data_IF_284245543952
#
_entry.id   IF_284245543952
#
_cell.length_a   1.000
_cell.length_b   1.000
_cell.length_c   1.000
_cell.angle_alpha   90.00
_cell.angle_beta   90.00
_cell.angle_gamma   90.00
#
_symmetry.space_group_name_H-M   'P 1'
#
loop_
_entity.id
_entity.type
_entity.pdbx_description
1 polymer ?
#
# COMPACT_ATOMS: atom_id res chain seq x y z
N UNK A 1 47.21 -61.25 23.84
CA UNK A 1 47.31 -62.07 22.19
C UNK A 1 46.53 -61.26 21.71
N UNK A 2 47.63 -60.76 20.33
CA UNK A 2 46.63 -60.07 19.57
C UNK A 2 46.08 -60.73 18.04
N UNK A 3 45.30 -60.89 17.23
CA UNK A 3 45.19 -61.25 16.15
C UNK A 3 44.58 -59.54 15.25
N UNK A 4 45.05 -59.48 14.36
CA UNK A 4 44.51 -58.49 13.35
C UNK A 4 43.47 -58.79 12.19
N UNK A 5 43.27 -58.22 11.54
CA UNK A 5 42.58 -58.11 10.05
C UNK A 5 41.59 -57.11 9.85
N UNK A 6 41.40 -56.07 8.56
CA UNK A 6 41.57 -55.77 7.82
C UNK A 6 41.36 -54.40 7.46
N UNK A 7 42.20 -53.76 7.08
CA UNK A 7 42.11 -52.49 6.14
C UNK A 7 40.80 -52.51 5.12
N UNK A 8 40.40 -51.18 4.77
CA UNK A 8 40.51 -50.61 3.76
C UNK A 8 39.84 -49.20 3.73
N UNK A 9 41.21 -48.38 3.29
CA UNK A 9 41.06 -46.72 3.35
C UNK A 9 40.35 -46.92 2.04
N UNK A 10 39.25 -45.79 1.42
CA UNK A 10 39.63 -45.24 0.17
C UNK A 10 38.92 -43.57 0.31
N UNK A 11 40.05 -42.81 0.25
CA UNK A 11 40.35 -41.58 0.10
C UNK A 11 40.16 -40.79 -1.20
N UNK A 12 39.21 -39.86 -1.08
CA UNK A 12 38.88 -38.97 -2.16
C UNK A 12 38.47 -37.61 -1.78
N UNK A 13 39.21 -36.84 -0.80
CA UNK A 13 40.13 -35.78 -2.02
C UNK A 13 38.65 -34.52 -1.85
N UNK A 14 38.49 -34.06 -1.30
CA UNK A 14 38.76 -32.01 -1.47
C UNK A 14 37.64 -31.66 -2.36
N UNK A 15 37.48 -30.04 -2.38
CA UNK A 15 38.04 -29.31 -2.16
C UNK A 15 37.41 -27.96 -1.07
N UNK A 16 37.60 -27.72 -0.31
CA UNK A 16 37.67 -26.41 0.34
C UNK A 16 38.25 -25.59 -0.95
N UNK A 17 37.70 -24.58 -1.27
CA UNK A 17 38.48 -22.94 -1.18
C UNK A 17 37.64 -22.02 -0.44
N UNK A 18 38.19 -21.73 0.37
CA UNK A 18 37.81 -20.11 1.15
C UNK A 18 38.05 -18.82 0.51
N UNK A 19 37.79 -17.91 0.82
CA UNK A 19 37.99 -16.43 0.51
C UNK A 19 39.16 -16.22 0.53
N UNK A 20 39.48 -15.14 -0.92
CA UNK A 20 41.00 -13.94 -0.47
C UNK A 20 41.29 -13.66 -1.24
N UNK A 21 41.11 -12.61 -2.03
CA UNK A 21 42.21 -11.64 -2.78
C UNK A 21 41.59 -10.35 -3.22
N UNK A 22 41.97 -9.09 -2.46
CA UNK A 22 41.65 -7.74 -3.05
C UNK A 22 43.09 -7.95 -3.65
N UNK A 23 42.97 -6.89 -4.71
CA UNK A 23 44.04 -5.88 -5.07
C UNK A 23 43.71 -5.76 -6.64
N UNK A 24 43.10 -4.72 -7.02
CA UNK A 24 43.39 -3.92 -8.21
C UNK A 24 44.07 -4.53 -9.83
N UNK A 25 43.68 -4.22 -10.74
CA UNK A 25 44.13 -3.54 -12.24
C UNK A 25 42.85 -2.37 -12.53
N UNK A 26 43.64 -1.51 -12.88
CA UNK A 26 43.02 -0.43 -13.29
C UNK A 26 42.35 0.01 -14.46
N UNK A 27 41.43 0.13 -15.38
CA UNK A 27 40.90 0.74 -16.58
C UNK A 27 41.12 0.22 -17.64
N UNK A 28 39.42 -0.31 -17.92
CA UNK A 28 38.84 0.12 -19.22
C UNK A 28 38.17 0.38 -19.00
N UNK A 29 37.65 1.86 -19.63
CA UNK A 29 35.49 2.50 -19.52
C UNK A 29 35.45 1.30 -20.55
N UNK A 30 34.33 0.93 -20.54
CA UNK A 30 32.97 0.67 -21.22
C UNK A 30 32.24 -0.39 -20.74
N UNK A 31 31.39 -0.23 -19.65
CA UNK A 31 29.79 -1.39 -19.48
C UNK A 31 29.66 -0.39 -18.33
N UNK A 32 28.60 1.01 -18.64
CA UNK A 32 27.48 1.34 -17.30
C UNK A 32 26.86 -0.34 -17.22
N UNK A 33 26.88 -0.66 -16.06
CA UNK A 33 25.98 -1.35 -15.14
C UNK A 33 24.46 -1.44 -15.96
N UNK A 34 23.84 -1.48 -16.76
CA UNK A 34 22.38 -1.13 -16.98
C UNK A 34 21.69 -1.17 -15.55
N UNK A 35 20.69 -0.55 -15.10
CA UNK A 35 19.92 -0.55 -13.51
C UNK A 35 19.28 -2.02 -13.56
N UNK A 36 19.82 -2.63 -12.94
CA UNK A 36 19.36 -3.83 -12.92
C UNK A 36 17.85 -3.62 -12.93
N UNK A 37 16.66 -4.63 -13.85
CA UNK A 37 15.26 -4.58 -13.67
C UNK A 37 14.65 -4.41 -12.29
N UNK A 38 14.07 -4.03 -12.11
CA UNK A 38 13.58 -3.83 -10.92
C UNK A 38 12.02 -5.15 -10.82
N UNK A 39 11.95 -6.26 -10.49
CA UNK A 39 10.71 -7.21 -10.55
C UNK A 39 10.01 -7.13 -9.10
N UNK A 40 8.37 -6.71 -9.52
CA UNK A 40 7.48 -6.82 -8.20
C UNK A 40 6.54 -7.89 -9.01
N UNK A 41 5.72 -8.06 -7.49
CA UNK A 41 4.30 -8.42 -8.09
C UNK A 41 3.41 -7.77 -7.36
N UNK A 42 2.36 -7.83 -7.49
CA UNK A 42 1.37 -7.02 -6.77
C UNK A 42 0.21 -8.04 -6.49
N UNK A 43 -0.33 -7.60 -5.43
CA UNK A 43 -1.68 -8.06 -4.93
C UNK A 43 -3.00 -7.60 -4.82
N UNK A 44 -3.60 -7.25 -5.36
CA UNK A 44 -4.79 -6.63 -5.74
C UNK A 44 -5.43 -7.09 -4.25
N UNK A 45 -5.54 -6.37 -3.65
CA UNK A 45 -6.40 -6.99 -2.22
C UNK A 45 -8.15 -6.08 -1.76
N UNK A 46 -8.78 -6.71 -2.01
CA UNK A 46 -10.25 -6.86 -1.37
C UNK A 46 -10.42 -8.40 -1.04
N UNK A 47 -9.96 -9.17 -0.25
CA UNK A 47 -9.76 -10.59 -0.35
C UNK A 47 -9.28 -10.94 -1.28
N UNK A 48 -8.07 -10.35 -1.92
CA UNK A 48 -7.83 -10.99 -3.73
C UNK A 48 -8.93 -10.63 -4.43
N UNK A 49 -8.23 -10.08 -5.72
CA UNK A 49 -8.83 -9.12 -6.58
C UNK A 49 -8.78 -10.27 -7.76
N UNK A 50 -9.41 -11.14 -7.82
CA UNK A 50 -9.22 -12.60 -9.44
C UNK A 50 -9.17 -12.12 -10.43
N UNK A 51 -8.94 -12.38 -11.48
CA UNK A 51 -9.12 -12.14 -13.15
C UNK A 51 -9.04 -10.79 -13.56
N UNK A 52 -8.46 -10.06 -12.96
CA UNK A 52 -8.09 -8.40 -13.28
C UNK A 52 -7.22 -7.93 -13.93
N UNK A 53 -7.48 -7.09 -14.92
CA UNK A 53 -6.44 -6.61 -15.88
C UNK A 53 -5.86 -5.35 -14.72
N UNK A 54 -4.23 -5.37 -14.93
CA UNK A 54 -3.65 -4.60 -14.16
C UNK A 54 -2.88 -3.73 -14.81
N UNK A 55 -2.35 -2.62 -14.99
CA UNK A 55 -1.74 -1.86 -15.76
C UNK A 55 -0.85 -0.80 -14.87
N UNK A 56 0.63 -0.98 -15.14
CA UNK A 56 1.62 -0.02 -14.53
C UNK A 56 2.14 0.91 -15.50
N UNK A 57 1.91 2.17 -15.00
CA UNK A 57 1.74 3.67 -15.62
C UNK A 57 3.32 4.55 -14.56
N UNK A 58 4.00 5.09 -15.32
CA UNK A 58 4.93 5.55 -15.20
C UNK A 58 4.35 7.44 -15.09
N UNK A 59 5.32 8.14 -14.25
CA UNK A 59 4.82 9.87 -13.91
C UNK A 59 4.39 10.12 -15.05
N UNK A 60 4.64 9.51 -16.24
CA UNK A 60 4.92 10.63 -17.68
C UNK A 60 3.47 9.67 -18.42
N UNK A 61 2.80 9.23 -18.02
CA UNK A 61 1.63 8.30 -18.50
C UNK A 61 2.21 7.25 -19.35
N UNK A 62 3.50 6.96 -19.46
CA UNK A 62 3.80 5.66 -20.14
C UNK A 62 3.01 4.50 -19.47
N UNK A 63 3.08 3.90 -20.56
CA UNK A 63 2.49 2.05 -19.83
C UNK A 63 3.88 1.34 -19.72
N UNK A 64 4.13 0.71 -18.73
CA UNK A 64 5.28 -0.12 -18.53
C UNK A 64 5.23 -1.31 -18.69
N UNK A 65 4.42 -1.85 -18.29
CA UNK A 65 3.40 -3.35 -18.18
C UNK A 65 2.13 -3.77 -18.17
N UNK A 66 1.76 -4.52 -18.44
CA UNK A 66 0.22 -4.94 -18.64
C UNK A 66 0.02 -6.52 -17.80
N UNK A 67 -0.53 -6.95 -17.17
CA UNK A 67 -0.47 -8.26 -16.69
C UNK A 67 -2.18 -8.70 -16.09
N UNK A 68 -2.41 -9.84 -15.97
CA UNK A 68 -3.92 -10.33 -15.03
C UNK A 68 -3.15 -11.03 -13.54
N UNK A 69 -4.46 -10.26 -12.78
CA UNK A 69 -4.00 -11.50 -11.51
C UNK A 69 -4.83 -12.67 -11.70
N UNK A 70 -4.19 -13.49 -11.01
CA UNK A 70 -4.38 -15.28 -11.05
C UNK A 70 -5.56 -15.47 -10.02
N UNK A 71 -5.70 -16.77 -10.00
CA UNK A 71 -7.00 -16.94 -9.02
C UNK A 71 -7.02 -17.29 -7.57
N UNK A 72 -5.83 -16.59 -7.20
CA UNK A 72 -5.10 -15.94 -5.77
C UNK A 72 -5.21 -14.63 -5.26
N UNK A 73 -5.53 -13.87 -7.00
CA UNK A 73 -5.19 -12.02 -6.89
C UNK A 73 -3.87 -11.98 -6.88
N UNK A 74 -2.94 -12.66 -6.74
CA UNK A 74 -1.74 -12.77 -7.06
C UNK A 74 -0.97 -12.56 -8.61
N UNK A 75 0.32 -11.77 -8.67
CA UNK A 75 0.72 -12.12 -10.14
C UNK A 75 1.85 -12.46 -9.81
N UNK A 76 2.19 -13.86 -10.51
CA UNK A 76 3.47 -14.39 -10.65
C UNK A 76 4.18 -14.24 -11.31
N UNK A 77 3.76 -12.93 -12.56
CA UNK A 77 4.64 -12.05 -13.12
C UNK A 77 5.61 -11.46 -13.05
N UNK A 78 6.87 -11.56 -13.37
CA UNK A 78 8.22 -11.01 -12.73
C UNK A 78 7.44 -9.36 -13.70
N UNK A 79 6.90 -8.62 -13.20
CA UNK A 79 7.20 -7.35 -13.57
C UNK A 79 8.28 -6.49 -14.08
N UNK A 80 8.48 -6.49 -15.04
CA UNK A 80 10.21 -5.70 -15.16
C UNK A 80 10.10 -4.81 -15.68
N UNK A 81 9.69 -3.88 -14.11
CA UNK A 81 10.07 -2.13 -14.58
C UNK A 81 11.22 -1.71 -15.17
N UNK A 82 10.92 -1.08 -16.20
CA UNK A 82 11.92 -0.77 -17.10
C UNK A 82 13.14 0.15 -16.49
N UNK A 83 14.38 -0.33 -15.88
CA UNK A 83 15.71 0.53 -15.66
C UNK A 83 15.11 1.80 -15.38
N UNK A 84 14.62 2.78 -16.53
CA UNK A 84 14.58 4.04 -16.31
C UNK A 84 12.65 4.72 -16.20
N UNK A 85 12.33 3.71 -15.42
CA UNK A 85 10.98 4.25 -14.98
C UNK A 85 11.19 5.54 -13.85
N UNK A 86 9.96 6.19 -14.92
CA UNK A 86 9.75 7.57 -13.82
C UNK A 86 9.25 7.20 -12.67
N UNK A 87 9.37 7.29 -11.44
CA UNK A 87 8.71 7.20 -10.33
C UNK A 87 8.13 8.44 -10.16
N UNK A 88 7.11 8.49 -9.41
CA UNK A 88 6.30 7.07 -9.02
C UNK A 88 5.36 6.45 -9.54
N UNK A 89 5.20 5.26 -9.37
CA UNK A 89 4.61 4.42 -10.71
C UNK A 89 2.76 4.09 -10.03
N UNK A 90 1.73 4.28 -10.91
CA UNK A 90 0.53 3.72 -10.39
C UNK A 90 -0.08 2.95 -11.71
N UNK A 91 0.00 1.57 -10.31
CA UNK A 91 -0.75 0.66 -10.79
C UNK A 91 -2.45 0.84 -10.88
N UNK A 92 -2.93 0.18 -11.97
CA UNK A 92 -4.27 0.44 -12.27
C UNK A 92 -4.98 -0.83 -12.31
N UNK A 93 -5.83 -1.45 -11.59
CA UNK A 93 -6.24 -2.92 -11.65
C UNK A 93 -7.98 -2.34 -12.24
N UNK A 94 -8.52 -3.27 -13.19
CA UNK A 94 -9.62 -3.18 -13.82
C UNK A 94 -10.45 -4.23 -14.40
N UNK A 95 -11.71 -4.50 -14.12
CA UNK A 95 -12.16 -5.86 -14.86
C UNK A 95 -12.01 -5.74 -16.25
N UNK A 96 -11.73 -7.06 -16.26
CA UNK A 96 -11.57 -7.90 -17.72
C UNK A 96 -12.32 -7.79 -18.80
N UNK A 97 -12.74 -7.69 -19.98
CA UNK A 97 -13.20 -8.07 -21.02
C UNK A 97 -13.53 -9.71 -21.22
N UNK A 98 -12.28 -10.17 -20.70
CA UNK A 98 -12.55 -11.78 -21.24
C UNK A 98 -12.93 -12.79 -19.87
N UNK A 99 -12.82 -11.87 -18.59
CA UNK A 99 -13.26 -12.49 -17.19
C UNK A 99 -13.58 -11.42 -15.94
N UNK A 100 -15.21 -11.96 -15.51
CA UNK A 100 -15.29 -10.80 -14.69
C UNK A 100 -14.54 -10.76 -13.45
N UNK A 101 -13.58 -9.32 -13.33
CA UNK A 101 -13.04 -9.54 -11.97
C UNK A 101 -13.52 -9.41 -10.51
N UNK A 102 -13.45 -10.72 -9.90
CA UNK A 102 -14.05 -10.71 -8.83
C UNK A 102 -13.23 -10.58 -7.38
N UNK A 103 -13.93 -10.23 -6.63
CA UNK A 103 -13.17 -10.09 -4.75
C UNK A 103 -14.28 -10.53 -3.79
N UNK A 104 -13.37 -11.07 -2.60
CA UNK A 104 -13.77 -11.33 -1.35
C UNK A 104 -14.98 -9.83 -0.64
N UNK A 105 -16.39 -9.81 -0.93
CA UNK A 105 -16.00 -8.43 0.16
C UNK A 105 -17.28 -9.07 1.53
N UNK A 106 -16.24 -8.60 2.37
CA UNK A 106 -16.37 -9.15 4.00
C UNK A 106 -17.98 -8.12 4.50
N UNK A 107 -17.99 -7.49 3.51
CA UNK A 107 -19.56 -6.89 3.75
C UNK A 107 -20.67 -7.54 3.78
N UNK A 108 -20.92 -7.96 2.51
CA UNK A 108 -21.90 -8.78 1.69
C UNK A 108 -21.69 -10.53 2.07
N UNK A 109 -20.38 -10.65 3.13
CA UNK A 109 -19.90 -12.27 2.67
C UNK A 109 -20.11 -13.13 1.66
N UNK A 110 -19.66 -12.45 0.27
CA UNK A 110 -19.40 -13.17 -0.95
C UNK A 110 -18.86 -12.63 -1.54
N UNK A 111 -18.53 -12.98 -3.09
CA UNK A 111 -17.87 -12.34 -3.89
C UNK A 111 -18.70 -11.93 -4.52
N UNK A 112 -18.30 -10.56 -4.74
CA UNK A 112 -18.54 -9.81 -6.11
C UNK A 112 -18.11 -9.28 -6.97
N UNK A 113 -18.52 -8.58 -7.52
CA UNK A 113 -18.08 -8.35 -9.26
C UNK A 113 -17.07 -6.63 -8.94
N UNK A 114 -16.60 -6.37 -9.32
CA UNK A 114 -15.78 -5.00 -9.25
C UNK A 114 -16.35 -4.28 -10.37
N UNK A 115 -17.17 -4.43 -11.32
CA UNK A 115 -18.15 -3.62 -11.93
C UNK A 115 -17.14 -2.92 -12.95
N UNK A 116 -17.47 -1.52 -13.05
CA UNK A 116 -16.25 -0.58 -13.62
C UNK A 116 -15.76 0.07 -13.19
N UNK A 117 -15.17 -0.23 -11.88
CA UNK A 117 -14.69 0.69 -10.46
C UNK A 117 -12.96 -0.11 -11.17
N UNK A 118 -11.95 0.77 -10.95
CA UNK A 118 -10.79 0.94 -11.24
C UNK A 118 -10.04 0.96 -9.83
N UNK A 119 -9.36 0.39 -9.32
CA UNK A 119 -8.52 -0.17 -8.25
C UNK A 119 -6.98 0.03 -8.45
N UNK A 120 -6.65 1.52 -7.76
CA UNK A 120 -5.34 2.32 -8.03
C UNK A 120 -4.00 2.05 -6.53
N UNK A 121 -3.09 1.68 -7.15
CA UNK A 121 -1.78 2.14 -6.05
C UNK A 121 -0.83 2.82 -6.41
N UNK A 122 -0.09 3.86 -5.73
CA UNK A 122 1.21 3.82 -5.95
C UNK A 122 2.30 3.69 -5.27
N UNK A 123 3.21 3.35 -6.17
CA UNK A 123 4.86 2.76 -5.82
C UNK A 123 5.60 4.33 -5.71
N UNK A 124 5.82 5.19 -4.87
CA UNK A 124 6.51 6.13 -4.67
C UNK A 124 7.44 6.30 -5.24
N UNK A 125 8.70 5.41 -5.41
CA UNK A 125 9.97 5.09 -5.73
C UNK A 125 10.74 3.48 -5.65
N UNK A 126 11.58 3.34 -6.33
CA UNK A 126 12.04 1.67 -6.18
C UNK A 126 12.45 1.40 -4.80
N UNK A 127 12.63 1.83 -3.75
CA UNK A 127 13.47 1.10 -2.30
C UNK A 127 11.77 0.90 -1.54
N UNK A 128 11.09 1.31 -2.16
CA UNK A 128 9.49 1.00 -1.40
C UNK A 128 9.15 -0.57 -1.79
N UNK A 129 9.73 -0.97 -3.19
CA UNK A 129 9.02 -2.25 -3.36
C UNK A 129 9.74 -3.31 -2.65
N UNK A 130 11.23 -3.63 -2.24
CA UNK A 130 11.58 -4.57 -1.75
C UNK A 130 10.65 -4.45 -0.36
N UNK A 131 10.92 -3.41 0.28
CA UNK A 131 10.11 -2.86 1.44
C UNK A 131 9.28 -3.67 1.85
N UNK A 132 7.88 -3.78 1.03
CA UNK A 132 6.66 -4.58 0.74
C UNK A 132 7.12 -6.29 0.22
N UNK A 133 8.03 -6.46 0.39
CA UNK A 133 8.54 -7.84 0.47
C UNK A 133 8.32 -8.06 -1.75
N UNK A 134 8.44 -7.30 -2.57
CA UNK A 134 8.27 -7.07 -3.84
C UNK A 134 6.61 -7.42 -4.32
N UNK A 135 5.72 -7.20 -3.22
CA UNK A 135 4.06 -7.05 -3.51
C UNK A 135 3.07 -6.46 -2.91
N UNK A 136 2.92 -5.87 -3.96
CA UNK A 136 2.39 -4.09 -3.34
C UNK A 136 0.79 -4.48 -3.62
N UNK A 137 0.01 -3.71 -2.62
CA UNK A 137 -1.22 -3.91 -2.35
C UNK A 137 -1.97 -3.24 -3.46
N UNK A 138 -2.80 -3.17 -4.07
CA UNK A 138 -4.25 -2.83 -5.13
C UNK A 138 -5.17 -3.03 -4.56
N UNK A 139 -6.17 -1.65 -3.42
CA UNK A 139 -6.87 -1.65 -2.45
C UNK A 139 -7.67 -0.70 -2.60
N UNK A 140 -8.87 -0.80 -2.31
CA UNK A 140 -9.96 0.74 -1.87
C UNK A 140 -9.47 1.56 -1.39
N UNK A 141 -8.44 1.56 0.11
CA UNK A 141 -7.50 2.89 0.39
C UNK A 141 -6.28 2.99 -0.19
N UNK A 142 -5.51 2.41 -0.95
CA UNK A 142 -4.60 2.93 -1.84
C UNK A 142 -4.97 3.62 -3.25
N UNK A 143 -6.45 3.09 -3.47
CA UNK A 143 -7.22 3.45 -4.40
C UNK A 143 -7.91 5.17 -3.84
N UNK A 144 -7.74 5.46 -2.82
CA UNK A 144 -7.70 6.41 -1.72
C UNK A 144 -7.11 7.51 -2.06
N UNK A 145 -5.79 6.89 -1.59
CA UNK A 145 -4.87 7.50 -1.55
C UNK A 145 -4.16 8.21 -3.19
N UNK A 146 -4.11 7.13 -4.12
CA UNK A 146 -4.40 7.65 -5.86
C UNK A 146 -4.92 8.50 -5.99
N UNK A 147 -6.18 8.71 -5.48
CA UNK A 147 -7.08 9.73 -5.94
C UNK A 147 -6.34 11.12 -5.24
N UNK A 148 -6.16 11.15 -4.46
CA UNK A 148 -5.55 12.22 -3.62
C UNK A 148 -3.84 12.83 -4.19
N UNK A 149 -3.59 11.85 -4.76
CA UNK A 149 -2.08 11.99 -5.42
C UNK A 149 -2.60 12.51 -6.96
N UNK A 150 -3.40 12.12 -7.15
CA UNK A 150 -3.84 12.60 -8.56
C UNK A 150 -4.26 13.17 -8.92
N UNK A 151 -4.51 14.00 -7.79
CA UNK A 151 -5.52 15.55 -7.50
C UNK A 151 -4.64 16.50 -7.24
N UNK A 152 -3.74 16.20 -7.32
CA UNK A 152 -2.21 17.15 -7.57
C UNK A 152 -2.15 17.85 -9.07
N UNK A 153 -1.79 19.03 -9.01
CA UNK A 153 -0.42 19.56 -10.17
C UNK A 153 0.19 19.00 -10.91
N UNK A 154 0.71 18.37 -12.04
CA UNK A 154 1.91 17.52 -12.45
C UNK A 154 3.16 17.96 -12.15
N UNK A 155 3.48 19.10 -11.72
CA UNK A 155 5.08 19.75 -11.49
C UNK A 155 4.50 19.19 -9.44
N UNK A 156 3.29 18.54 -9.36
CA UNK A 156 3.65 18.50 -7.82
C UNK A 156 3.69 16.94 -7.46
N UNK A 157 3.13 16.30 -8.47
CA UNK A 157 3.02 14.50 -8.43
C UNK A 157 4.98 14.25 -8.91
N UNK A 158 4.85 13.66 -7.24
CA UNK A 158 6.61 13.42 -7.53
C UNK A 158 6.53 12.34 -5.73
N UNK A 159 7.50 11.43 -5.93
CA UNK A 159 7.71 10.51 -4.72
C UNK A 159 7.55 11.17 -3.05
N UNK A 160 7.91 12.52 -3.03
CA UNK A 160 7.24 12.88 -1.92
C UNK A 160 6.01 13.17 -1.09
N UNK A 161 4.88 13.48 -2.79
CA UNK A 161 3.78 13.46 -2.43
C UNK A 161 3.31 12.44 -2.64
N UNK A 162 3.47 11.52 -3.22
CA UNK A 162 3.39 9.96 -3.10
C UNK A 162 2.95 9.40 -2.24
N UNK A 163 4.13 9.38 -1.16
CA UNK A 163 4.18 9.14 0.20
C UNK A 163 3.00 9.93 1.28
N UNK A 164 2.90 11.28 0.89
CA UNK A 164 2.22 11.93 1.41
C UNK A 164 0.75 11.35 1.32
N UNK A 165 0.25 11.29 0.09
CA UNK A 165 -0.99 10.79 -0.27
C UNK A 165 -1.25 9.28 0.56
N UNK A 166 -0.54 8.28 0.53
CA UNK A 166 -0.61 7.06 1.21
C UNK A 166 -0.66 7.72 2.66
N UNK A 167 0.44 8.10 3.45
CA UNK A 167 0.28 8.64 4.82
C UNK A 167 -1.08 9.16 5.01
N UNK A 168 -1.67 10.39 4.71
CA UNK A 168 -2.30 11.08 4.99
C UNK A 168 -3.74 10.79 4.85
N UNK A 169 -3.92 9.80 3.88
CA UNK A 169 -5.53 9.10 3.97
C UNK A 169 -5.68 8.06 5.19
N UNK A 170 -3.95 7.10 5.17
CA UNK A 170 -4.37 6.36 6.19
C UNK A 170 -4.26 7.02 7.93
N UNK A 171 -3.66 8.00 7.78
CA UNK A 171 -3.56 9.16 9.23
C UNK A 171 -5.06 9.96 9.21
N UNK A 172 -6.08 9.82 8.52
CA UNK A 172 -7.41 10.24 8.33
C UNK A 172 -8.00 9.57 8.91
N UNK A 173 -8.06 8.28 8.04
CA UNK A 173 -9.01 6.70 8.02
C UNK A 173 -8.69 5.87 9.74
N UNK A 174 -7.16 5.71 9.31
CA UNK A 174 -7.16 4.36 10.28
C UNK A 174 -5.76 4.70 10.56
N UNK A 175 -4.99 5.44 11.39
CA UNK A 175 -4.01 5.81 11.93
C UNK A 175 -2.54 4.72 12.52
N UNK A 176 -2.94 3.91 13.04
CA UNK A 176 -2.32 2.99 13.27
C UNK A 176 -1.69 1.91 12.44
N UNK A 177 -2.06 1.54 11.06
CA UNK A 177 -2.06 0.84 9.89
C UNK A 177 -0.34 2.13 9.25
N UNK A 178 0.24 2.54 9.53
CA UNK A 178 1.37 3.42 9.74
C UNK A 178 2.27 3.39 10.92
N UNK A 179 1.50 2.39 12.08
CA UNK A 179 2.79 2.18 13.03
C UNK A 179 4.15 1.10 12.88
N UNK A 180 5.01 1.54 13.02
CA UNK A 180 6.32 0.19 12.77
C UNK A 180 6.23 0.09 11.46
N UNK A 181 6.21 1.00 10.09
CA UNK A 181 5.96 0.79 9.00
C UNK A 181 6.25 1.83 7.96
N UNK A 182 5.18 2.83 8.66
CA UNK A 182 4.89 4.28 7.66
C UNK A 182 3.76 3.96 6.38
N UNK A 183 4.00 4.48 5.28
CA UNK A 183 3.43 4.29 4.54
C UNK A 183 3.58 2.95 3.54
N UNK A 184 4.49 2.16 3.69
CA UNK A 184 4.91 0.97 3.34
C UNK A 184 3.61 0.00 3.57
N UNK A 185 3.51 -0.04 5.08
CA UNK A 185 2.52 -0.94 5.39
C UNK A 185 0.77 -0.77 4.45
N UNK A 186 0.44 0.32 4.01
CA UNK A 186 -0.18 0.46 2.93
C UNK A 186 -0.02 -0.21 1.54
N UNK A 187 1.09 -0.33 1.02
CA UNK A 187 1.47 -0.83 0.03
C UNK A 187 1.83 -2.48 0.30
N UNK A 188 2.10 -2.50 1.67
CA UNK A 188 2.22 -4.36 1.63
C UNK A 188 0.81 -5.01 1.65
N UNK A 189 0.81 -5.78 0.87
CA UNK A 189 -0.38 -7.25 0.58
C UNK A 189 -0.94 -7.42 1.91
N UNK A 190 -2.21 -7.09 2.41
CA UNK A 190 -2.75 -7.61 3.46
C UNK A 190 -3.35 -9.51 3.02
N UNK A 191 -3.62 -9.90 4.01
CA UNK A 191 -4.12 -11.10 4.26
C UNK A 191 -5.00 -11.17 3.26
N UNK A 192 -5.25 -12.23 2.63
CA UNK A 192 -5.98 -12.77 1.55
C UNK A 192 -7.10 -13.15 2.11
N UNK A 193 -8.40 -12.87 2.13
CA UNK A 193 -9.73 -13.14 2.71
C UNK A 193 -10.16 -13.74 1.71
N UNK A 194 -10.80 -15.24 1.54
CA UNK A 194 -11.45 -15.49 0.54
C UNK A 194 -12.94 -16.24 0.74
N UNK A 195 -12.90 -16.23 2.60
CA UNK A 195 -14.29 -16.55 3.59
C UNK A 195 -14.35 -16.02 4.74
N UNK A 196 -15.28 -16.08 5.31
CA UNK A 196 -15.34 -15.73 6.57
C UNK A 196 -14.95 -16.50 7.78
N UNK A 197 -13.95 -17.34 7.49
CA UNK A 197 -13.07 -18.42 8.19
C UNK A 197 -11.76 -18.00 8.09
N UNK A 198 -11.41 -16.99 7.51
CA UNK A 198 -9.73 -16.22 6.82
C UNK A 198 -9.27 -16.19 8.71
N UNK A 199 -8.25 -16.86 9.57
CA UNK A 199 -7.39 -16.05 10.01
C UNK A 199 -6.49 -15.01 9.91
N UNK A 200 -6.77 -13.54 10.25
CA UNK A 200 -6.01 -12.76 10.80
C UNK A 200 -4.69 -12.48 11.63
N UNK A 201 -3.69 -12.37 11.15
CA UNK A 201 -2.19 -12.17 11.61
C UNK A 201 -1.19 -10.91 11.49
N UNK A 202 -0.64 -10.67 12.11
CA UNK A 202 -0.06 -9.46 11.86
C UNK A 202 -0.56 -8.31 11.58
N UNK A 203 0.54 -7.38 11.03
CA UNK A 203 -0.25 -6.53 10.26
C UNK A 203 -0.64 -6.38 8.69
N UNK A 204 -0.68 -7.08 8.42
CA UNK A 204 -1.10 -7.87 6.79
C UNK A 204 -2.78 -8.01 7.00
N UNK A 205 -2.65 -8.81 8.24
CA UNK A 205 -4.12 -8.88 9.26
C UNK A 205 -4.98 -7.97 9.52
N UNK A 206 -4.24 -6.86 10.22
CA UNK A 206 -5.15 -6.07 10.38
C UNK A 206 -5.29 -4.75 9.54
N UNK A 207 -4.35 -4.93 8.46
CA UNK A 207 -4.81 -4.15 6.85
C UNK A 207 -6.51 -4.66 6.57
N UNK A 208 -6.36 -6.23 6.43
CA UNK A 208 -7.33 -6.90 6.06
C UNK A 208 -8.65 -6.48 6.87
N UNK A 209 -8.58 -6.27 8.12
CA UNK A 209 -9.94 -6.00 9.12
C UNK A 209 -10.60 -4.40 9.01
N UNK A 210 -9.10 -3.40 7.88
CA UNK A 210 -9.74 -2.27 7.78
C UNK A 210 -9.99 -2.74 6.76
N UNK A 211 -10.36 -3.31 5.98
CA UNK A 211 -10.46 -3.26 4.55
C UNK A 211 -12.17 -3.41 4.45
N UNK A 212 -12.07 -4.82 5.48
CA UNK A 212 -13.60 -5.54 5.80
C UNK A 212 -14.12 -4.59 6.87
N UNK A 213 -13.82 -3.60 7.00
CA UNK A 213 -14.69 -2.55 8.25
C UNK A 213 -14.99 -1.40 7.23
N UNK A 214 -14.50 -0.84 5.96
CA UNK A 214 -14.76 -0.58 4.83
C UNK A 214 -16.13 -0.86 4.19
N UNK A 215 -15.87 -2.68 4.03
CA UNK A 215 -16.85 -2.85 3.20
C UNK A 215 -17.85 -3.42 3.48
N UNK A 216 -18.01 -3.48 5.35
CA UNK A 216 -18.80 -3.52 6.11
C UNK A 216 -20.23 -1.99 5.96
N UNK A 217 -19.30 -0.87 6.17
CA UNK A 217 -19.75 0.37 6.31
C UNK A 217 -20.40 0.80 5.10
N UNK A 218 -19.84 0.20 4.09
CA UNK A 218 -20.58 0.16 2.89
C UNK A 218 -21.33 -0.16 2.07
N UNK A 219 -21.86 -1.43 2.77
CA UNK A 219 -23.11 -2.31 2.81
C UNK A 219 -24.28 -1.59 3.69
N UNK A 220 -23.80 -1.55 5.02
CA UNK A 220 -24.67 -1.20 6.04
C UNK A 220 -25.08 0.43 6.24
N UNK A 221 -24.27 1.22 5.94
CA UNK A 221 -24.84 2.59 5.86
C UNK A 221 -25.24 3.19 4.99
N UNK A 222 -25.61 2.56 3.93
CA UNK A 222 -25.75 3.53 2.90
C UNK A 222 -27.44 2.61 1.82
N UNK A 223 -28.26 3.33 1.54
CA UNK A 223 -29.70 2.95 0.68
C UNK A 223 -29.78 3.52 -0.83
N UNK A 224 -29.64 2.71 -1.31
CA UNK A 224 -29.00 1.55 -1.56
C UNK A 224 -27.49 1.58 -1.22
N UNK A 225 -27.36 0.22 -0.77
CA UNK A 225 -25.99 -0.54 -0.17
C UNK A 225 -24.90 -0.04 -1.52
N UNK A 226 -24.05 -0.06 -1.15
CA UNK A 226 -22.50 0.38 -1.66
C UNK A 226 -21.72 -0.82 -1.56
N UNK A 227 -20.92 -0.92 -2.24
CA UNK A 227 -20.06 -1.87 -2.58
C UNK A 227 -18.50 -0.84 -1.67
N UNK A 228 -17.74 -1.83 -1.46
CA UNK A 228 -16.70 -1.20 -0.79
C UNK A 228 -15.47 -0.02 -1.88
N UNK A 229 -15.87 -1.16 -3.07
CA UNK A 229 -15.23 0.00 -3.94
C UNK A 229 -15.88 1.47 -4.23
N UNK A 230 -17.12 1.33 -4.35
CA UNK A 230 -17.88 2.24 -4.62
C UNK A 230 -17.68 3.60 -2.92
N UNK A 231 -17.84 3.24 -2.11
CA UNK A 231 -17.60 4.02 -0.66
C UNK A 231 -16.10 4.03 -0.76
N UNK A 232 -15.07 3.57 -1.33
CA UNK A 232 -13.58 4.39 -1.34
C UNK A 232 -13.48 5.13 -2.54
N UNK A 233 -14.22 5.37 -3.53
CA UNK A 233 -14.18 6.48 -4.79
C UNK A 233 -14.96 7.38 -3.78
N UNK A 234 -16.38 7.42 -3.22
CA UNK A 234 -16.48 8.49 -2.54
C UNK A 234 -15.65 9.61 -1.39
N UNK A 235 -15.19 8.33 -0.61
CA UNK A 235 -14.16 8.96 0.09
C UNK A 235 -12.76 9.06 -0.49
N UNK A 236 -12.64 9.24 -1.50
CA UNK A 236 -11.22 9.64 -2.22
C UNK A 236 -11.76 10.98 -2.92
N UNK A 237 -13.09 11.23 -3.47
CA UNK A 237 -13.37 12.53 -3.58
C UNK A 237 -13.35 13.33 -2.03
N UNK A 238 -13.46 12.99 -0.86
CA UNK A 238 -13.70 13.51 0.12
C UNK A 238 -12.65 14.24 0.87
N UNK A 239 -11.53 13.14 0.42
CA UNK A 239 -9.78 13.01 0.54
C UNK A 239 -9.56 14.05 -0.06
N UNK A 240 -9.87 14.43 -0.99
CA UNK A 240 -9.16 15.52 -2.05
C UNK A 240 -9.80 17.00 -1.74
N UNK A 241 -10.73 17.13 -1.36
CA UNK A 241 -11.47 18.01 -0.20
C UNK A 241 -11.29 18.19 0.73
N UNK A 242 -10.02 17.51 1.24
CA UNK A 242 -9.58 17.88 2.68
C UNK A 242 -10.23 17.15 3.84
N UNK A 243 -11.16 16.30 4.06
CA UNK A 243 -11.93 15.94 5.23
C UNK A 243 -12.64 14.65 4.69
N UNK A 244 -12.71 13.31 5.55
CA UNK A 244 -13.44 12.32 5.13
C UNK A 244 -14.59 12.92 6.45
N UNK A 245 -15.80 11.82 6.15
CA UNK A 245 -16.72 12.35 7.03
C UNK A 245 -16.67 11.87 8.24
N UNK A 246 -16.72 12.16 9.14
CA UNK A 246 -16.57 11.68 10.38
C UNK A 246 -16.70 10.44 11.20
N UNK A 247 -18.64 10.61 10.47
CA UNK A 247 -18.96 9.71 10.80
C UNK A 247 -18.88 8.33 10.28
N UNK A 248 -18.39 8.22 9.18
CA UNK A 248 -18.08 7.14 7.89
C UNK A 248 -17.20 6.92 8.84
N UNK A 249 -15.81 7.64 8.86
CA UNK A 249 -14.44 6.96 9.78
C UNK A 249 -14.67 5.89 11.28
N UNK A 250 -15.48 6.84 11.93
CA UNK A 250 -15.67 5.81 13.31
C UNK A 250 -16.52 4.95 12.93
N UNK A 251 -16.95 4.84 12.39
CA UNK A 251 -18.03 3.47 12.03
C UNK A 251 -16.67 2.38 11.12
N UNK A 252 -16.06 2.75 10.17
CA UNK A 252 -15.08 2.39 9.66
C UNK A 252 -14.44 1.23 10.80
N UNK A 253 -13.65 2.46 11.96
CA UNK A 253 -12.65 2.04 12.97
C UNK A 253 -14.26 0.96 13.38
N UNK A 254 -15.15 0.95 14.18
CA UNK A 254 -15.99 -0.07 14.76
C UNK A 254 -16.30 -1.21 14.00
N UNK A 255 -16.22 -0.82 13.19
CA UNK A 255 -16.80 -2.38 12.43
C UNK A 255 -15.17 -3.15 11.84
N UNK A 256 -14.27 -2.50 11.54
CA UNK A 256 -12.71 -3.29 11.83
C UNK A 256 -12.66 -3.95 13.05
N UNK A 257 -12.93 -2.75 14.33
CA UNK A 257 -12.31 -3.70 15.87
C UNK A 257 -13.49 -4.77 15.45
N UNK A 258 -14.55 -4.83 15.35
CA UNK A 258 -15.57 -6.01 15.41
C UNK A 258 -15.27 -7.27 14.20
N UNK A 259 -15.01 -6.74 13.23
CA UNK A 259 -14.31 -7.66 12.72
C UNK A 259 -12.64 -8.47 13.11
N UNK A 260 -12.11 -8.01 13.79
CA UNK A 260 -10.69 -8.04 14.08
C UNK A 260 -10.76 -8.81 15.08
N UNK A 261 -11.96 -8.78 16.37
CA UNK A 261 -12.41 -9.57 17.34
C UNK A 261 -12.73 -10.89 17.05
N UNK A 262 -13.81 -11.16 16.11
CA UNK A 262 -14.16 -12.18 15.35
C UNK A 262 -12.77 -12.94 14.71
N UNK A 263 -12.06 -12.41 13.88
CA UNK A 263 -11.33 -13.37 12.95
C UNK A 263 -9.91 -12.86 13.10
N UNK A 264 -9.39 -12.25 13.57
CA UNK A 264 -7.74 -12.08 14.58
C UNK A 264 -7.17 -12.80 15.11
N UNK A 265 -6.12 -13.06 15.40
CA UNK A 265 -5.11 -13.81 16.26
C UNK A 265 -4.81 -12.59 17.46
N UNK A 266 -4.35 -12.80 18.72
CA UNK A 266 -4.28 -12.44 19.66
C UNK A 266 -3.70 -10.69 19.15
N UNK A 267 -2.80 -10.86 18.42
CA UNK A 267 -2.14 -9.45 18.27
C UNK A 267 -2.73 -8.48 16.95
N UNK A 268 -3.64 -9.63 16.33
CA UNK A 268 -4.57 -8.44 15.64
C UNK A 268 -5.69 -7.45 16.43
N UNK A 269 -6.19 -8.60 17.69
CA UNK A 269 -6.89 -8.49 18.08
C UNK A 269 -6.90 -7.14 19.31
N UNK A 270 -5.06 -6.89 20.15
CA UNK A 270 -4.82 -6.17 20.15
C UNK A 270 -4.60 -5.03 20.00
N UNK A 271 -3.55 -5.03 18.89
CA UNK A 271 -4.01 -3.78 17.55
C UNK A 271 -4.88 -2.78 17.46
N UNK A 272 -5.77 -3.52 16.88
CA UNK A 272 -7.46 -2.85 16.61
C UNK A 272 -7.95 -2.35 17.93
N UNK A 273 -8.15 -2.95 19.38
CA UNK A 273 -8.80 -2.86 20.10
C UNK A 273 -9.17 -1.15 20.67
N UNK A 274 -7.60 -0.51 20.78
CA UNK A 274 -7.26 0.89 21.12
C UNK A 274 -7.40 1.80 20.52
N UNK A 275 -7.50 1.10 18.64
CA UNK A 275 -7.73 2.27 17.69
C UNK A 275 -9.14 3.27 18.04
N UNK A 276 -8.54 4.61 17.28
CA UNK A 276 -9.20 5.68 17.25
C UNK A 276 -8.76 6.45 15.56
N UNK A 277 -10.70 6.59 15.00
CA UNK A 277 -10.07 7.69 13.91
C UNK A 277 -9.34 8.61 13.60
N UNK A 278 -8.83 9.05 13.04
CA UNK A 278 -7.68 10.09 13.19
C UNK A 278 -8.68 11.79 13.01
N UNK A 279 -9.82 11.58 13.29
CA UNK A 279 -10.75 13.07 12.87
C UNK A 279 -11.01 13.55 11.56
N UNK A 280 -10.80 12.20 10.79
CA UNK A 280 -11.08 12.61 9.40
C UNK A 280 -10.46 13.66 8.49
N UNK A 281 -9.66 14.31 9.14
CA UNK A 281 -8.63 15.68 8.28
C UNK A 281 -7.61 15.01 7.53
N UNK A 282 -7.97 15.43 6.42
CA UNK A 282 -6.44 14.72 5.37
C UNK A 282 -6.04 16.06 4.86
N UNK A 283 -4.56 16.20 5.30
CA UNK A 283 -3.97 16.97 4.48
C UNK A 283 -3.43 16.81 3.20
N UNK A 284 -3.80 18.28 2.13
CA UNK A 284 -2.71 18.20 0.71
C UNK A 284 -1.06 17.76 0.98
N UNK A 285 -0.58 16.43 0.48
CA UNK A 285 0.37 16.03 0.39
C UNK A 285 1.65 17.25 -0.38
N UNK A 286 2.46 17.61 0.15
CA UNK A 286 3.79 18.54 -0.67
C UNK A 286 4.31 17.64 -0.94
N UNK A 287 4.80 18.83 -2.18
CA UNK A 287 6.04 17.76 -2.96
C UNK A 287 7.86 18.35 -2.33
N UNK A 288 7.73 18.53 -1.11
CA UNK A 288 9.18 19.11 -0.43
C UNK A 288 10.49 19.74 -1.21
N UNK A 289 10.63 20.52 -0.98
CA UNK A 289 10.64 21.18 0.07
C UNK A 289 11.12 22.89 -0.14
N UNK A 290 11.27 24.23 1.43
CA UNK A 290 12.23 24.62 1.71
C UNK A 290 12.22 24.42 2.96
N UNK A 291 13.18 24.57 3.94
CA UNK A 291 13.35 24.79 5.44
C UNK A 291 12.58 26.29 6.28
N UNK A 292 11.78 25.38 7.07
CA UNK A 292 11.71 26.81 7.88
C UNK A 292 9.93 27.38 7.94
N UNK A 293 9.73 26.26 9.10
CA UNK A 293 7.86 26.59 9.49
C UNK A 293 7.22 26.69 10.39
N UNK A 294 8.44 26.74 11.46
CA UNK A 294 8.18 27.16 13.02
C UNK A 294 6.75 27.74 13.00
N UNK A 295 5.75 27.54 13.55
CA UNK A 295 4.46 28.04 13.49
C UNK A 295 4.05 29.79 14.04
N UNK A 296 3.81 30.39 13.39
CA UNK A 296 2.94 32.24 13.55
C UNK A 296 1.65 32.23 13.21
N UNK A 297 0.71 31.71 13.78
CA UNK A 297 -0.62 32.20 13.65
C UNK A 297 -0.41 33.77 13.52
N UNK A 298 -1.28 34.12 12.30
CA UNK A 298 -1.25 35.54 12.11
C UNK A 298 -1.81 36.36 12.93
N UNK A 299 -1.90 36.69 14.38
CA UNK A 299 -2.75 37.49 14.72
C UNK A 299 -3.13 38.70 14.08
N UNK A 300 -4.23 39.10 14.38
CA UNK A 300 -4.42 40.70 14.08
C UNK A 300 -3.72 41.52 13.98
N UNK A 301 -3.42 42.45 12.91
CA UNK A 301 -2.47 43.51 12.53
C UNK A 301 -3.26 44.54 13.89
N UNK A 302 -2.94 45.51 14.60
CA UNK A 302 -3.52 46.54 15.30
C UNK A 302 -3.69 47.57 14.93
N UNK A 303 -4.57 48.83 14.68
CA UNK A 303 -4.74 50.01 14.59
C UNK A 303 -4.65 50.21 16.31
N UNK A 304 -3.71 50.67 16.75
CA UNK A 304 -2.80 52.37 16.58
C UNK A 304 -3.59 53.16 17.77
N UNK A 305 -2.99 53.36 19.27
CA UNK A 305 -3.36 54.13 20.27
C UNK A 305 -3.18 55.66 19.80
N UNK A 306 -3.89 56.58 20.52
CA UNK A 306 -3.25 58.12 20.88
C UNK A 306 -4.86 58.48 21.47
N UNK A 307 -5.13 58.91 22.60
CA UNK A 307 -4.01 59.77 23.60
C UNK A 307 -5.04 60.59 24.30
N UNK A 308 -5.32 61.00 25.64
CA UNK A 308 -5.06 62.27 26.23
C UNK A 308 -6.70 62.52 26.34
N UNK A 309 -7.15 62.44 27.83
CA UNK A 309 -7.79 63.48 28.02
C UNK A 309 -7.94 64.85 27.70
N UNK A 310 -8.48 65.96 27.84
CA UNK A 310 -9.75 65.79 29.31
C UNK A 310 -10.91 65.46 29.10
#
# INVERSE_FOLDING_TARGET
>A
MINSKKMRLTMFAASMVAAGALTGCFNDKSSDPSPAATSFSSTASLGALFGAVCTVKDNVGATLQTYNTTQTGKSDVALNVAANATYPLIISCANNSANSATYYDEGADADLNLGTTVLKSIIPNAASLPQVGNDVAVTTLTSMAAALYESLPANERNSTSAIGSLENVAKALYPSLLDNGGYANLLQAPTTVVDSSAVLSGKAGQYAAVLAGLAKVAKDNYTPSKTAAELASLLGTQAVGGSLDAAVTNNIVAQTKAYAQTNGDQGVKDDTANDSSGGGTVDKPSSGGTTGGTGGTGGTGGTGGSGGQP
#
